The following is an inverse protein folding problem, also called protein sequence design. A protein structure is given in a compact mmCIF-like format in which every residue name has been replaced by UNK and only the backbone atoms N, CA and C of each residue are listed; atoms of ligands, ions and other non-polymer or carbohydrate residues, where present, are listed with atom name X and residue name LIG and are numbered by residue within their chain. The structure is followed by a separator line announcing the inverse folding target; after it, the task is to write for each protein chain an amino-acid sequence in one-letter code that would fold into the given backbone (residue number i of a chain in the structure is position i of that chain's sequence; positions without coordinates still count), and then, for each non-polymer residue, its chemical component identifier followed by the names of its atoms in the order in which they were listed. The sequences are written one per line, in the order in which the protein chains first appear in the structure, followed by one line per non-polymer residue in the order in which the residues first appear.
data_IF_329531986142
#
_entry.id   IF_329531986142
#
_cell.length_a   1.000
_cell.length_b   1.000
_cell.length_c   1.000
_cell.angle_alpha   90.00
_cell.angle_beta   90.00
_cell.angle_gamma   90.00
#
_symmetry.space_group_name_H-M   'P 1'
#
loop_
_entity.id
_entity.type
_entity.pdbx_description
1 polymer ?
#
# COMPACT_ATOMS: atom_id res chain seq x y z
N UNK A 1 -26.63 -28.84 -42.35
CA UNK A 1 -27.70 -27.91 -41.78
C UNK A 1 -27.56 -27.65 -40.47
N UNK A 2 -27.07 -26.98 -39.76
CA UNK A 2 -27.05 -26.46 -38.64
C UNK A 2 -26.05 -25.30 -37.76
N UNK A 3 -26.66 -24.43 -37.62
CA UNK A 3 -26.12 -22.74 -37.16
C UNK A 3 -25.02 -22.84 -35.96
N UNK A 4 -24.14 -22.87 -35.99
CA UNK A 4 -23.24 -22.48 -35.22
C UNK A 4 -24.02 -21.30 -33.66
N UNK A 5 -23.03 -21.85 -32.72
CA UNK A 5 -23.48 -20.86 -31.62
C UNK A 5 -22.27 -20.09 -31.14
N UNK A 6 -22.61 -18.48 -31.34
CA UNK A 6 -21.58 -17.88 -31.08
C UNK A 6 -21.15 -17.78 -29.47
N UNK A 7 -19.44 -17.53 -28.77
CA UNK A 7 -19.76 -17.36 -28.24
C UNK A 7 -19.77 -16.09 -26.95
N UNK A 8 -20.77 -15.53 -26.22
CA UNK A 8 -20.91 -14.43 -25.91
C UNK A 8 -19.44 -13.88 -25.06
N UNK A 9 -18.78 -13.05 -26.06
CA UNK A 9 -17.97 -12.25 -24.70
C UNK A 9 -18.44 -11.41 -23.87
N UNK A 10 -17.89 -11.71 -22.41
CA UNK A 10 -18.08 -11.36 -21.49
C UNK A 10 -17.67 -10.17 -21.05
N UNK A 11 -18.11 -9.00 -21.07
CA UNK A 11 -17.24 -7.40 -20.94
C UNK A 11 -16.85 -7.36 -19.57
N UNK A 12 -15.34 -7.55 -19.42
CA UNK A 12 -14.83 -7.00 -18.16
C UNK A 12 -15.32 -5.79 -17.50
N UNK A 13 -16.02 -5.09 -16.81
CA UNK A 13 -15.88 -3.78 -16.28
C UNK A 13 -14.60 -3.37 -16.55
N UNK A 14 -14.06 -2.31 -17.09
CA UNK A 14 -12.83 -1.54 -16.27
C UNK A 14 -12.89 -1.31 -14.99
N UNK A 15 -11.90 -1.61 -14.65
CA UNK A 15 -12.35 -1.41 -12.50
C UNK A 15 -11.35 -0.30 -12.84
N UNK A 16 -12.06 0.90 -11.52
CA UNK A 16 -11.48 2.61 -11.73
C UNK A 16 -10.24 2.47 -10.81
N UNK A 17 -9.08 1.58 -11.54
CA UNK A 17 -7.92 1.52 -10.88
C UNK A 17 -7.07 2.86 -11.06
N UNK A 18 -7.57 4.13 -11.19
CA UNK A 18 -6.49 5.29 -11.66
C UNK A 18 -6.55 6.33 -10.47
N UNK A 19 -7.74 5.73 -9.54
CA UNK A 19 -8.16 7.08 -8.51
C UNK A 19 -7.02 7.60 -7.38
N UNK A 20 -5.96 6.80 -7.28
CA UNK A 20 -4.64 7.98 -6.98
C UNK A 20 -3.48 7.50 -7.48
N UNK A 21 -3.50 7.51 -8.31
CA UNK A 21 -2.16 8.12 -9.65
C UNK A 21 -1.30 9.37 -9.22
N UNK A 22 -0.39 8.88 -8.15
CA UNK A 22 0.18 10.59 -8.52
C UNK A 22 1.07 11.35 -9.49
N UNK A 23 0.06 11.73 -10.48
CA UNK A 23 0.44 12.61 -11.56
C UNK A 23 0.17 14.14 -11.30
N UNK A 24 1.05 15.69 -10.99
CA UNK A 24 0.87 16.61 -10.61
C UNK A 24 -0.52 16.92 -11.09
N UNK A 25 -1.76 16.98 -10.76
CA UNK A 25 -2.50 17.48 -10.85
C UNK A 25 -2.90 18.56 -11.42
N UNK A 26 -3.27 18.45 -12.77
CA UNK A 26 -3.23 20.53 -13.42
C UNK A 26 -4.48 20.95 -12.64
N UNK A 27 -4.11 21.83 -12.16
CA UNK A 27 -5.17 23.11 -11.77
C UNK A 27 -6.34 22.94 -12.24
N UNK A 28 -6.77 22.47 -12.90
CA UNK A 28 -8.16 22.75 -13.89
C UNK A 28 -8.93 21.93 -13.94
N UNK A 29 -8.47 20.77 -12.62
CA UNK A 29 -9.95 19.57 -12.51
C UNK A 29 -10.42 19.62 -10.63
N UNK A 30 -10.32 20.86 -10.57
CA UNK A 30 -10.93 21.29 -9.25
C UNK A 30 -11.74 21.14 -8.83
N UNK A 31 -12.90 20.91 -9.79
CA UNK A 31 -14.29 20.87 -9.41
C UNK A 31 -14.96 19.49 -8.85
N UNK A 32 -14.39 18.68 -8.59
CA UNK A 32 -14.47 17.21 -7.62
C UNK A 32 -13.84 16.87 -6.13
N UNK A 33 -12.46 17.53 -6.52
CA UNK A 33 -11.62 17.43 -4.71
C UNK A 33 -11.75 18.39 -4.04
N UNK A 34 -12.47 17.31 -2.79
CA UNK A 34 -12.70 18.31 -1.86
C UNK A 34 -11.68 18.63 -0.57
N UNK A 35 -10.68 19.59 -0.98
CA UNK A 35 -9.66 19.80 -0.39
C UNK A 35 -9.84 20.28 1.11
N UNK A 36 -10.64 20.69 1.81
CA UNK A 36 -11.09 20.57 3.06
C UNK A 36 -10.47 19.03 3.64
N UNK A 37 -11.57 18.11 3.07
CA UNK A 37 -11.07 16.64 3.50
C UNK A 37 -9.41 16.04 2.85
N UNK A 38 -8.99 16.80 1.67
CA UNK A 38 -7.53 16.32 1.59
C UNK A 38 -6.73 16.80 2.61
N UNK A 39 -6.84 17.94 2.97
CA UNK A 39 -6.48 18.45 4.15
C UNK A 39 -6.09 18.15 5.49
N UNK A 40 -7.48 17.25 6.09
CA UNK A 40 -8.25 16.80 7.33
C UNK A 40 -7.53 15.39 7.22
N UNK A 41 -7.09 14.80 6.02
CA UNK A 41 -6.37 13.61 5.79
C UNK A 41 -4.40 13.85 6.08
N UNK A 42 -3.96 14.62 5.50
CA UNK A 42 -2.54 15.09 5.60
C UNK A 42 -2.42 15.26 6.98
N UNK A 43 -2.88 16.68 7.66
CA UNK A 43 -2.83 17.14 8.53
C UNK A 43 -3.18 15.59 9.53
N UNK A 44 -4.01 14.57 9.79
CA UNK A 44 -4.30 13.58 10.48
C UNK A 44 -2.93 12.46 10.47
N UNK A 45 -2.00 12.86 9.17
CA UNK A 45 -1.23 11.67 8.95
C UNK A 45 0.39 12.22 9.07
N UNK A 46 0.40 13.76 8.90
CA UNK A 46 1.79 14.65 9.82
C UNK A 46 1.80 14.16 11.21
N UNK A 47 0.58 14.19 11.71
CA UNK A 47 1.04 13.98 13.24
C UNK A 47 1.06 12.43 13.51
N UNK A 48 0.39 11.57 12.76
CA UNK A 48 0.84 10.23 13.41
C UNK A 48 2.10 9.68 12.49
N UNK A 49 2.99 10.43 11.75
CA UNK A 49 4.25 10.08 11.24
C UNK A 49 5.60 11.14 12.08
N UNK A 50 4.84 11.75 12.51
CA UNK A 50 5.68 13.19 13.67
C UNK A 50 6.66 13.44 12.81
N UNK A 51 6.15 14.36 11.64
CA UNK A 51 6.69 15.42 10.77
C UNK A 51 5.61 16.29 10.33
N UNK A 52 6.09 17.73 9.71
CA UNK A 52 5.39 18.58 9.29
C UNK A 52 4.57 18.57 8.28
N UNK A 53 3.47 18.75 7.98
CA UNK A 53 2.63 18.56 6.79
C UNK A 53 2.52 19.21 5.70
N UNK A 54 3.52 19.99 5.71
CA UNK A 54 4.25 20.29 4.16
C UNK A 54 4.86 19.19 3.72
N UNK A 55 5.75 18.81 4.15
CA UNK A 55 6.38 17.17 3.29
C UNK A 55 5.21 16.42 2.81
N UNK A 56 4.15 16.17 3.39
CA UNK A 56 2.91 16.01 2.72
C UNK A 56 2.09 15.97 1.81
N UNK A 57 2.09 17.05 1.15
CA UNK A 57 1.87 18.10 -0.02
C UNK A 57 1.76 17.42 -1.25
N UNK A 58 2.99 16.76 -1.66
CA UNK A 58 2.97 16.03 -2.56
C UNK A 58 2.40 14.39 -2.69
N UNK A 59 1.99 14.00 -1.64
CA UNK A 59 1.84 12.81 -1.18
C UNK A 59 -0.01 12.40 -1.12
N UNK A 60 -0.82 13.32 -1.41
CA UNK A 60 -2.01 13.57 -0.85
C UNK A 60 -2.61 12.00 -1.40
N UNK A 61 -2.42 11.38 -2.38
CA UNK A 61 -3.13 10.35 -3.07
C UNK A 61 -2.64 9.47 -2.44
N UNK A 62 -1.60 8.81 -1.77
CA UNK A 62 -1.08 7.74 -0.89
C UNK A 62 -1.86 7.85 0.12
N UNK A 63 -2.19 8.91 1.35
CA UNK A 63 -2.55 9.07 2.31
C UNK A 63 -4.03 8.92 2.15
N UNK A 64 -4.62 9.28 1.14
CA UNK A 64 -6.00 8.97 1.23
C UNK A 64 -6.24 7.56 0.70
N UNK A 65 -5.54 6.83 0.17
CA UNK A 65 -5.36 5.34 -0.28
C UNK A 65 -5.24 4.65 1.31
N UNK A 66 -4.83 5.44 1.92
CA UNK A 66 -4.15 4.68 3.09
C UNK A 66 -5.79 5.11 4.06
N UNK A 67 -6.21 6.30 4.33
CA UNK A 67 -7.32 5.92 4.78
C UNK A 67 -8.57 5.77 4.24
N UNK A 68 -8.61 5.25 2.87
CA UNK A 68 -9.68 4.82 2.96
C UNK A 68 -9.44 2.99 3.15
N UNK A 69 -8.26 3.20 3.59
CA UNK A 69 -8.53 1.32 3.95
C UNK A 69 -8.16 1.02 4.95
N UNK A 70 -7.72 2.27 5.94
CA UNK A 70 -7.22 2.28 7.19
C UNK A 70 -8.44 1.15 8.25
N UNK A 71 -8.11 0.24 9.48
CA UNK A 71 -8.83 -1.04 10.22
C UNK A 71 -9.31 -1.46 9.19
N UNK A 72 -9.52 -1.60 8.08
CA UNK A 72 -9.89 -2.82 7.14
C UNK A 72 -9.11 -4.43 8.00
N UNK A 73 -10.40 -5.17 8.03
CA UNK A 73 -9.82 -6.26 8.90
C UNK A 73 -8.69 -7.14 8.48
N UNK A 74 -8.03 -7.69 9.18
CA UNK A 74 -7.30 -8.98 8.62
C UNK A 74 -8.25 -10.05 7.90
N UNK A 75 -7.65 -10.80 6.89
CA UNK A 75 -8.05 -12.18 6.46
C UNK A 75 -6.78 -12.35 5.73
N UNK A 76 -6.36 -13.97 5.75
CA UNK A 76 -5.63 -14.30 5.09
C UNK A 76 -5.88 -15.35 4.10
N UNK A 77 -5.44 -14.67 2.61
CA UNK A 77 -5.98 -14.88 1.72
C UNK A 77 -6.46 -13.32 0.65
N UNK A 78 -6.83 -13.10 2.00
CA UNK A 78 -8.22 -12.12 1.42
C UNK A 78 -7.30 -10.92 0.60
N UNK A 79 -8.32 -9.68 -0.16
CA UNK A 79 -8.06 -8.99 -1.32
C UNK A 79 -8.77 -8.03 -1.08
N UNK A 80 -9.77 -7.75 -0.37
CA UNK A 80 -10.72 -6.53 -0.47
C UNK A 80 -11.41 -5.72 1.15
N UNK A 81 -12.01 -4.68 0.98
CA UNK A 81 -12.28 -4.05 1.72
C UNK A 81 -13.32 -5.12 3.03
N UNK A 82 -13.96 -6.75 2.40
CA UNK A 82 -14.30 -7.10 3.58
C UNK A 82 -13.29 -7.97 4.73
N UNK A 83 -11.84 -7.95 4.29
CA UNK A 83 -10.31 -8.66 4.60
C UNK A 83 -9.11 -8.76 3.98
N UNK A 84 -8.49 -8.32 4.25
CA UNK A 84 -7.08 -8.20 3.35
C UNK A 84 -5.99 -8.78 4.05
N UNK A 85 -4.82 -9.34 3.46
CA UNK A 85 -4.10 -9.67 3.68
C UNK A 85 -2.67 -8.54 4.03
N UNK A 86 -1.43 -9.13 4.13
CA UNK A 86 -0.16 -8.14 4.64
C UNK A 86 0.01 -8.20 3.02
N UNK A 87 0.27 -8.88 2.73
CA UNK A 87 0.40 -8.89 0.77
C UNK A 87 -0.23 -8.64 -0.56
N UNK A 88 -1.27 -8.90 0.20
CA UNK A 88 -2.38 -8.35 -0.19
C UNK A 88 -3.08 -7.01 -0.87
N UNK A 89 -2.77 -6.34 0.58
CA UNK A 89 -2.43 -4.50 1.01
C UNK A 89 -1.53 -4.15 0.38
N UNK A 90 -0.07 -4.66 -0.11
CA UNK A 90 0.82 -4.26 -0.16
C UNK A 90 1.07 -3.99 -1.80
N UNK A 91 0.71 -5.17 -2.14
CA UNK A 91 0.39 -5.32 -3.65
C UNK A 91 -1.17 -4.30 -3.81
N UNK A 92 -2.20 -3.87 -3.92
CA UNK A 92 -3.11 -3.43 -4.11
C UNK A 92 -2.54 -1.75 -3.76
N UNK A 93 -1.96 -1.23 -2.57
CA UNK A 93 -1.04 -0.15 -2.87
C UNK A 93 -0.14 0.14 -3.56
N UNK A 94 0.94 -0.65 -3.85
CA UNK A 94 2.04 -0.56 -4.60
C UNK A 94 1.21 0.05 -6.01
N UNK A 95 0.26 -0.86 -6.77
CA UNK A 95 -0.47 -0.71 -7.91
C UNK A 95 -1.37 0.45 -8.28
N UNK A 96 -2.11 1.12 -7.42
CA UNK A 96 -3.10 1.95 -7.51
C UNK A 96 -2.24 3.53 -7.05
N UNK A 97 -1.44 3.63 -5.91
CA UNK A 97 -0.45 4.72 -5.71
C UNK A 97 0.60 4.95 -6.86
N UNK A 98 1.70 3.77 -6.82
CA UNK A 98 2.91 3.76 -7.25
C UNK A 98 2.82 3.16 -8.76
N UNK A 99 1.26 2.97 -9.07
CA UNK A 99 1.61 2.14 -10.77
C UNK A 99 2.41 1.11 -11.06
N UNK A 100 2.90 0.21 -10.07
CA UNK A 100 4.18 -0.65 -9.56
C UNK A 100 2.83 -2.51 -9.49
N UNK A 101 3.25 -3.14 -10.56
CA UNK A 101 2.56 -4.42 -9.79
C UNK A 101 3.53 -5.25 -9.02
N UNK A 102 3.40 -5.84 -8.06
CA UNK A 102 4.61 -6.96 -7.20
C UNK A 102 3.74 -8.29 -6.77
N UNK A 103 4.13 -9.02 -7.05
CA UNK A 103 3.71 -10.55 -6.49
C UNK A 103 2.82 -10.66 -5.21
N UNK A 104 1.93 -11.45 -5.51
CA UNK A 104 1.06 -11.69 -4.70
C UNK A 104 1.48 -12.46 -2.93
N UNK A 105 2.53 -12.57 -2.93
CA UNK A 105 2.89 -12.87 -2.14
C UNK A 105 3.98 -12.79 -1.20
N UNK A 106 3.92 -12.39 0.17
CA UNK A 106 5.32 -11.74 0.76
C UNK A 106 6.94 -12.31 0.27
N UNK A 107 6.80 -13.57 0.21
CA UNK A 107 7.88 -14.42 -0.04
C UNK A 107 8.44 -13.59 -1.53
N UNK A 108 7.33 -14.08 -2.25
CA UNK A 108 7.81 -13.58 -3.95
C UNK A 108 7.97 -12.23 -3.72
N UNK A 109 7.27 -11.09 -3.37
CA UNK A 109 7.57 -9.59 -3.32
C UNK A 109 9.34 -9.23 -2.91
N UNK A 110 9.72 -9.88 -1.58
CA UNK A 110 10.48 -9.94 -0.95
C UNK A 110 12.09 -10.59 -2.38
N UNK A 111 11.50 -11.95 -2.51
CA UNK A 111 12.60 -12.02 -3.73
C UNK A 111 12.40 -11.54 -5.39
N UNK A 112 11.83 -10.75 -5.34
CA UNK A 112 11.21 -9.83 -6.79
C UNK A 112 11.75 -8.38 -6.69
N UNK A 113 12.28 -7.93 -5.49
CA UNK A 113 12.82 -6.61 -4.99
C UNK A 113 14.21 -6.51 -4.78
N UNK A 114 14.79 -4.97 -5.46
CA UNK A 114 16.19 -4.82 -5.07
C UNK A 114 16.34 -4.60 -3.25
N UNK A 115 17.11 -5.25 -3.27
CA UNK A 115 17.44 -5.38 -1.25
C UNK A 115 18.05 -3.72 -0.96
N UNK A 116 17.39 -3.38 -0.34
CA UNK A 116 17.68 -1.98 0.55
C UNK A 116 18.11 -2.74 1.83
N UNK A 117 18.85 -1.49 2.86
CA UNK A 117 19.24 -1.61 3.98
C UNK A 117 18.07 -0.38 4.35
N UNK A 118 18.10 -0.70 6.23
CA UNK A 118 16.97 0.49 7.17
C UNK A 118 17.41 1.30 6.12
N UNK A 119 18.29 1.93 6.64
CA UNK A 119 19.41 3.57 6.47
C UNK A 119 18.80 3.98 5.07
N UNK A 120 18.63 3.33 3.99
CA UNK A 120 18.69 3.32 2.72
C UNK A 120 16.92 3.24 2.16
N UNK A 121 15.77 3.29 3.46
CA UNK A 121 14.64 3.21 2.82
C UNK A 121 13.95 4.41 2.49
N UNK A 122 13.32 4.12 1.56
CA UNK A 122 12.63 5.55 1.10
C UNK A 122 11.09 5.13 0.76
N UNK A 123 9.98 6.33 0.53
CA UNK A 123 8.13 5.57 0.56
C UNK A 123 8.60 5.24 -0.53
N UNK A 124 7.07 4.19 -0.39
CA UNK A 124 7.27 2.83 -1.47
C UNK A 124 8.22 1.74 -1.33
N UNK A 125 8.75 1.73 -0.42
CA UNK A 125 10.22 0.57 -0.76
C UNK A 125 9.22 -0.57 0.19
N UNK A 126 9.33 -1.65 0.36
CA UNK A 126 8.23 -3.10 0.98
C UNK A 126 9.15 -2.61 2.37
N UNK A 127 8.91 -3.23 3.03
CA UNK A 127 9.64 -3.57 4.67
C UNK A 127 9.34 -4.92 4.85
N UNK A 128 10.08 -5.93 5.41
CA UNK A 128 10.05 -7.41 5.67
C UNK A 128 10.29 -8.43 6.70
N UNK A 129 9.77 -8.89 7.42
CA UNK A 129 9.45 -9.27 8.80
C UNK A 129 9.36 -10.88 8.46
N UNK A 130 9.86 -11.68 9.66
CA UNK A 130 9.86 -12.66 10.05
C UNK A 130 9.12 -12.88 11.14
N UNK A 131 7.88 -13.13 11.05
CA UNK A 131 7.09 -12.81 12.13
C UNK A 131 7.26 -14.52 12.63
N UNK A 132 7.01 -15.36 11.88
CA UNK A 132 6.47 -16.64 12.04
C UNK A 132 7.64 -17.57 12.33
N UNK A 133 8.76 -16.86 12.24
CA UNK A 133 9.95 -17.92 12.17
C UNK A 133 10.88 -18.82 11.28
N UNK A 134 9.93 -18.42 10.15
CA UNK A 134 10.69 -19.38 9.07
C UNK A 134 10.59 -18.69 7.91
N UNK A 135 11.78 -17.61 7.97
CA UNK A 135 11.72 -16.22 7.14
C UNK A 135 10.68 -15.59 6.46
N UNK A 136 10.95 -14.69 5.31
CA UNK A 136 9.42 -13.94 5.22
C UNK A 136 8.46 -14.56 5.30
N UNK A 137 7.40 -13.53 6.39
CA UNK A 137 6.01 -14.00 6.68
C UNK A 137 5.11 -12.99 6.44
N UNK A 138 5.77 -11.67 6.65
CA UNK A 138 4.88 -9.84 6.58
C UNK A 138 5.45 -9.52 6.03
N UNK A 139 4.53 -8.11 5.64
CA UNK A 139 5.46 -7.40 4.77
C UNK A 139 4.47 -6.56 4.80
N UNK A 140 4.89 -4.93 5.06
CA UNK A 140 4.35 -3.88 4.67
C UNK A 140 5.03 -2.81 3.91
N UNK A 141 5.02 -1.34 3.81
CA UNK A 141 4.92 -0.12 2.72
C UNK A 141 5.74 0.79 3.48
N UNK A 142 6.99 1.17 3.66
CA UNK A 142 7.24 2.03 4.22
C UNK A 142 6.63 3.37 3.92
N UNK A 143 7.17 4.37 4.61
CA UNK A 143 6.34 5.87 4.40
C UNK A 143 7.20 6.89 4.64
N UNK A 144 7.62 7.24 6.20
CA UNK A 144 9.01 7.86 6.30
C UNK A 144 9.06 7.58 7.80
N UNK A 145 10.23 8.31 8.43
CA UNK A 145 10.21 8.52 9.94
C UNK A 145 10.03 7.16 10.70
N UNK A 146 10.37 5.72 10.31
CA UNK A 146 10.69 4.51 10.63
C UNK A 146 9.28 4.28 10.51
N UNK A 147 8.09 4.79 10.09
CA UNK A 147 6.72 4.22 9.96
C UNK A 147 6.68 3.94 8.69
N UNK A 148 5.64 2.34 8.56
CA UNK A 148 5.43 1.69 8.07
C UNK A 148 3.73 1.85 7.78
N UNK A 149 2.72 1.09 6.65
CA UNK A 149 1.34 0.89 6.90
C UNK A 149 1.90 -0.71 6.36
N UNK A 150 0.56 -1.22 6.88
CA UNK A 150 0.59 -2.98 6.71
C UNK A 150 -1.15 -3.56 7.13
N UNK A 151 -1.48 -4.57 6.85
CA UNK A 151 -2.44 -5.51 7.54
C UNK A 151 -1.88 -5.92 8.44
N UNK A 152 -2.14 -5.67 9.73
CA UNK A 152 -1.95 -6.52 11.30
C UNK A 152 -2.68 -7.68 11.30
N UNK A 153 -2.44 -8.92 11.26
CA UNK A 153 -3.54 -9.75 11.79
C UNK A 153 -4.43 -9.16 13.58
N UNK A 154 -4.05 -8.29 14.10
CA UNK A 154 -4.66 -7.54 15.29
C UNK A 154 -5.45 -6.75 15.76
N UNK A 155 -5.15 -5.34 13.99
CA UNK A 155 -5.78 -4.76 13.83
C UNK A 155 -6.30 -4.08 12.86
N UNK A 156 -5.90 -5.10 11.80
CA UNK A 156 -6.20 -4.58 10.15
C UNK A 156 -5.18 -3.90 9.77
N UNK A 157 -5.75 -2.76 8.71
CA UNK A 157 -4.49 -1.71 7.80
C UNK A 157 -4.52 -0.57 8.65
N UNK A 158 -2.87 -0.95 9.50
CA UNK A 158 -2.63 0.15 10.91
C UNK A 158 -1.19 1.21 10.05
N UNK A 159 -0.68 2.26 10.43
CA UNK A 159 0.41 2.29 10.56
C UNK A 159 1.15 1.99 11.42
N UNK A 160 2.49 1.34 11.46
CA UNK A 160 3.51 0.70 12.73
C UNK A 160 5.12 1.60 12.49
N UNK A 161 5.54 1.35 13.58
CA UNK A 161 6.91 1.94 13.62
C UNK A 161 8.20 0.61 13.78
N UNK A 162 8.73 0.72 12.72
CA UNK A 162 9.99 0.43 12.68
C UNK A 162 11.27 0.04 14.31
N UNK A 163 10.98 1.14 14.29
CA UNK A 163 11.66 1.07 16.20
C UNK A 163 11.39 0.34 17.30
N UNK A 164 10.22 -0.08 17.34
CA UNK A 164 9.40 -0.40 18.59
C UNK A 164 9.81 -2.18 18.46
N UNK A 165 9.98 -2.47 19.66
CA UNK A 165 10.57 -3.41 20.35
C UNK A 165 10.03 -4.56 19.31
N UNK A 166 8.69 -4.86 18.84
CA UNK A 166 8.13 -6.09 17.78
C UNK A 166 8.69 -5.88 16.92
N UNK A 167 8.29 -5.29 15.86
CA UNK A 167 8.80 -4.85 14.68
C UNK A 167 10.42 -4.90 14.41
N UNK A 168 11.07 -4.14 15.30
CA UNK A 168 12.39 -3.92 15.07
C UNK A 168 13.26 -4.95 15.48
N UNK A 169 12.86 -6.04 16.16
CA UNK A 169 13.76 -7.77 16.22
C UNK A 169 12.72 -8.84 15.02
N UNK A 170 11.78 -8.38 14.52
CA UNK A 170 11.52 -9.45 13.56
C UNK A 170 11.79 -8.71 11.66
N UNK A 171 12.56 -7.30 11.75
CA UNK A 171 12.64 -6.86 10.33
C UNK A 171 14.06 -7.93 9.57
N UNK A 172 13.59 -8.16 8.60
CA UNK A 172 14.41 -8.73 7.83
C UNK A 172 15.33 -7.72 6.44
N UNK A 173 14.75 -6.74 6.33
CA UNK A 173 15.55 -5.90 5.80
C UNK A 173 14.01 -5.05 4.64
N UNK A 174 14.66 -4.23 3.96
CA UNK A 174 14.04 -3.52 2.77
C UNK A 174 13.76 -4.02 1.31
N UNK A 175 13.03 -3.84 0.48
CA UNK A 175 13.04 -3.83 -1.06
C UNK A 175 12.44 -3.07 -1.48
N UNK A 176 13.18 -2.59 -2.60
CA UNK A 176 12.72 -1.53 -3.94
C UNK A 176 12.42 -2.65 -4.74
N UNK A 177 10.81 -2.40 -4.77
CA UNK A 177 10.04 -2.61 -5.90
C UNK A 177 10.69 -2.30 -7.63
N UNK A 178 11.12 -3.16 -8.96
CA UNK A 178 11.22 -2.33 -10.12
C UNK A 178 10.22 -1.93 -10.65
N UNK A 179 10.13 -0.89 -11.56
CA UNK A 179 9.40 -0.29 -11.86
C UNK A 179 9.29 -1.05 -13.26
#
# INVERSE_FOLDING_TARGET
VTPGSNPKTGSVKADNSSKYAAEGLPLNNLGSVNIEKVDKVLFKYAIMLDIPVEYLSNQAGLFEFIEDWYGTPYKYGGNDRKGIDCSGFSSTLMSNVFAITVPRTSKDQYQNCQKVSKSELKEGDLVFFNIRGRGVSHVGVYLTNNKFVHASVNAGVVISDLGEGYYSTKFMGGGRPKK
#
